data_IF_698820463715
#
_entry.id   IF_698820463715
#
_cell.length_a   1.000
_cell.length_b   1.000
_cell.length_c   1.000
_cell.angle_alpha   90.00
_cell.angle_beta   90.00
_cell.angle_gamma   90.00
#
_symmetry.space_group_name_H-M   'P 1'
#
loop_
_entity.id
_entity.type
_entity.pdbx_description
1 polymer ?
#
# COMPACT_ATOMS: atom_id res chain seq x y z
N UNK A 1 18.78 19.26 3.06
CA UNK A 1 16.98 19.14 3.58
C UNK A 1 17.37 17.77 3.88
N UNK A 2 16.57 17.81 5.43
CA UNK A 2 15.98 16.30 5.62
C UNK A 2 14.67 15.93 5.12
N UNK A 3 14.56 14.58 4.22
CA UNK A 3 12.95 14.43 3.99
C UNK A 3 12.32 14.46 4.97
N UNK A 4 11.36 14.79 5.23
CA UNK A 4 10.34 14.33 6.19
C UNK A 4 9.58 13.15 6.19
N UNK A 5 9.81 11.81 6.96
CA UNK A 5 9.12 10.64 6.74
C UNK A 5 7.89 11.00 6.91
N UNK A 6 7.30 10.53 6.18
CA UNK A 6 5.51 9.94 5.73
C UNK A 6 4.98 9.63 7.05
N UNK A 7 4.79 10.21 8.23
CA UNK A 7 3.84 10.04 9.11
C UNK A 7 2.43 9.13 9.23
N UNK A 8 2.02 9.32 7.81
CA UNK A 8 0.66 8.73 7.67
C UNK A 8 1.01 7.08 7.17
N UNK A 9 0.29 6.57 7.40
CA UNK A 9 0.34 4.88 7.23
C UNK A 9 -0.44 4.44 5.89
N UNK A 10 -0.75 4.33 4.93
CA UNK A 10 -0.82 3.54 3.93
C UNK A 10 -2.25 2.72 4.34
N UNK A 11 -3.36 2.86 4.07
CA UNK A 11 -4.08 1.90 4.48
C UNK A 11 -4.71 0.75 3.15
N UNK A 12 -5.81 0.29 3.45
CA UNK A 12 -6.47 -0.85 2.21
C UNK A 12 -7.31 0.18 1.72
N UNK A 13 -7.65 1.23 1.89
CA UNK A 13 -8.50 2.37 0.88
C UNK A 13 -7.18 2.70 0.02
N UNK A 14 -6.64 3.41 0.61
CA UNK A 14 -5.53 4.47 -0.63
C UNK A 14 -4.29 3.38 -1.57
N UNK A 15 -4.67 1.95 -0.79
CA UNK A 15 -3.94 1.05 -1.42
C UNK A 15 -4.64 -0.06 -2.64
N UNK A 16 -6.00 -0.13 -2.11
CA UNK A 16 -6.34 -1.70 -3.23
C UNK A 16 -7.97 -0.58 -3.31
N UNK A 17 -8.14 -0.39 -5.18
CA UNK A 17 -8.97 0.00 -5.45
C UNK A 17 -10.23 -0.71 -5.42
N UNK A 18 -11.15 0.15 -5.54
CA UNK A 18 -12.76 -0.44 -4.66
C UNK A 18 -13.46 -0.82 -6.37
N UNK A 19 -13.04 -0.65 -7.49
CA UNK A 19 -13.14 -1.07 -8.68
C UNK A 19 -13.23 -2.59 -8.63
N UNK A 20 -13.75 -3.37 -9.37
CA UNK A 20 -14.36 -4.61 -9.70
C UNK A 20 -13.51 -5.74 -10.27
N UNK A 21 -12.02 -4.78 -11.03
CA UNK A 21 -11.01 -5.49 -11.85
C UNK A 21 -9.73 -5.66 -11.19
N UNK A 22 -9.88 -4.54 -10.22
CA UNK A 22 -9.07 -4.32 -9.31
C UNK A 22 -8.57 -4.55 -8.05
N UNK A 23 -9.70 -5.19 -7.40
CA UNK A 23 -10.10 -5.20 -6.32
C UNK A 23 -8.75 -6.21 -5.16
N UNK A 24 -8.15 -7.24 -6.26
CA UNK A 24 -7.28 -8.40 -5.69
C UNK A 24 -6.08 -7.56 -5.96
N UNK A 25 -6.09 -6.47 -6.54
CA UNK A 25 -4.21 -5.81 -7.05
C UNK A 25 -4.14 -4.30 -6.43
N UNK A 26 -3.06 -4.19 -5.47
CA UNK A 26 -2.73 -3.07 -4.98
C UNK A 26 -2.64 -2.16 -6.23
N UNK A 27 -2.35 -0.79 -5.88
CA UNK A 27 -1.89 0.21 -6.67
C UNK A 27 -0.63 0.27 -6.33
N UNK A 28 0.44 -0.16 -7.22
CA UNK A 28 1.68 -0.38 -7.45
C UNK A 28 2.39 1.10 -7.28
N UNK A 29 1.85 2.09 -7.98
CA UNK A 29 2.79 3.75 -8.43
C UNK A 29 2.77 4.12 -6.83
N UNK A 30 1.60 4.01 -6.03
CA UNK A 30 0.92 5.05 -4.84
C UNK A 30 1.94 3.85 -3.76
N UNK A 31 1.90 2.75 -3.78
CA UNK A 31 2.73 2.02 -2.86
C UNK A 31 4.30 1.90 -3.23
N UNK A 32 4.75 1.93 -4.04
CA UNK A 32 6.18 2.39 -4.34
C UNK A 32 6.63 3.94 -3.94
N UNK A 33 6.00 5.23 -4.24
CA UNK A 33 5.98 6.24 -4.00
C UNK A 33 5.86 6.51 -2.58
N UNK A 34 5.15 6.03 -1.78
CA UNK A 34 4.98 5.79 -0.42
C UNK A 34 6.31 5.14 0.21
N UNK A 35 6.91 4.13 -0.45
CA UNK A 35 8.46 3.50 0.38
C UNK A 35 9.27 4.14 -0.24
N UNK A 36 9.82 4.44 -1.26
CA UNK A 36 10.80 5.53 -1.42
C UNK A 36 10.68 6.45 -0.30
N UNK A 37 9.85 7.29 0.41
CA UNK A 37 9.80 8.25 1.31
C UNK A 37 9.66 7.68 2.48
N UNK A 38 10.31 6.14 2.58
CA UNK A 38 9.92 5.33 4.11
C UNK A 38 8.89 5.36 4.78
N UNK A 39 7.82 5.58 4.06
CA UNK A 39 6.27 5.31 4.40
C UNK A 39 6.26 4.22 4.74
N UNK A 40 5.38 3.56 5.89
CA UNK A 40 4.35 2.63 6.45
C UNK A 40 3.33 2.36 6.01
N UNK A 41 2.67 0.88 5.75
CA UNK A 41 1.70 0.19 5.67
C UNK A 41 0.73 0.39 7.28
N UNK A 42 -0.77 0.64 7.04
CA UNK A 42 -0.79 -0.14 8.25
C UNK A 42 -1.10 -1.58 8.61
N UNK A 43 -1.05 -2.12 9.65
CA UNK A 43 -0.63 -3.71 9.75
C UNK A 43 -1.84 -4.97 8.55
N UNK A 44 -3.04 -3.78 8.56
CA UNK A 44 -4.27 -4.49 7.49
C UNK A 44 -3.97 -4.17 6.38
N UNK A 45 -3.28 -3.67 5.68
CA UNK A 45 -2.81 -3.24 4.37
C UNK A 45 -1.54 -4.22 4.23
N UNK A 46 -0.44 -4.25 4.86
CA UNK A 46 0.25 -4.93 4.74
C UNK A 46 -0.12 -6.81 4.52
N UNK A 47 -1.05 -7.07 6.04
CA UNK A 47 -1.24 -8.47 5.60
C UNK A 47 -2.25 -8.93 4.49
N UNK A 48 -3.10 -8.09 3.96
CA UNK A 48 -4.17 -8.27 2.60
C UNK A 48 -3.01 -8.36 1.70
N UNK A 49 -1.89 -7.81 1.37
CA UNK A 49 -0.85 -7.86 0.47
C UNK A 49 0.13 -8.79 0.66
N UNK A 50 0.09 -9.46 1.23
CA UNK A 50 0.80 -10.80 1.84
C UNK A 50 -0.23 -11.83 1.18
N UNK A 51 -1.61 -11.93 1.83
CA UNK A 51 -2.40 -12.49 1.51
C UNK A 51 -2.36 -12.98 0.12
N UNK A 52 -2.47 -11.70 -0.68
CA UNK A 52 -2.71 -11.42 -1.91
C UNK A 52 -1.38 -12.39 -3.08
N UNK A 53 -0.84 -12.05 -2.28
CA UNK A 53 0.61 -12.67 -3.14
C UNK A 53 0.38 -14.28 -3.00
N UNK A 54 0.09 -14.91 -1.95
CA UNK A 54 0.33 -15.93 -1.56
C UNK A 54 -0.86 -16.99 -2.90
N UNK A 55 -1.40 -16.32 -3.35
CA UNK A 55 -2.42 -16.84 -4.20
C UNK A 55 -2.09 -16.36 -5.58
N UNK A 56 -0.97 -16.55 -6.08
CA UNK A 56 -0.63 -15.73 -7.37
C UNK A 56 0.75 -16.71 -7.39
#
# INVERSE_FOLDING_TARGET
>A
TVSELPAHRLDIGDLFSNSSDSKDKPNLDVLTQHILLEGRLTEQAARRTIETGKNF
#
